data_IF_334609228736
#
_entry.id   IF_334609228736
#
_cell.length_a   1.000
_cell.length_b   1.000
_cell.length_c   1.000
_cell.angle_alpha   90.00
_cell.angle_beta   90.00
_cell.angle_gamma   90.00
#
_symmetry.space_group_name_H-M   'P 1'
#
loop_
_entity.id
_entity.type
_entity.pdbx_description
1 polymer ?
#
# COMPACT_ATOMS: atom_id res chain seq x y z
N UNK A 1 -11.78 -7.79 -12.02
CA UNK A 1 -13.13 -6.52 -12.48
C UNK A 1 -12.00 -5.03 -11.84
N UNK A 2 -12.11 -4.33 -12.09
CA UNK A 2 -11.57 -2.71 -11.57
C UNK A 2 -12.84 -2.17 -11.24
N UNK A 3 -12.75 -1.31 -10.08
CA UNK A 3 -13.59 0.03 -10.04
C UNK A 3 -12.75 1.02 -10.20
N UNK A 4 -13.94 1.84 -10.45
CA UNK A 4 -13.62 3.60 -10.81
C UNK A 4 -12.50 3.66 -9.22
N UNK A 5 -11.87 4.66 -9.92
CA UNK A 5 -11.57 5.34 -8.98
C UNK A 5 -11.64 6.88 -8.46
N UNK A 6 -12.41 6.96 -7.27
CA UNK A 6 -13.39 8.52 -7.09
C UNK A 6 -11.75 9.63 -7.56
N UNK A 7 -12.32 10.51 -7.56
CA UNK A 7 -11.54 11.81 -8.17
C UNK A 7 -11.27 12.38 -6.43
N UNK A 8 -11.69 12.02 -5.42
CA UNK A 8 -11.54 12.57 -4.32
C UNK A 8 -10.36 11.43 -3.66
N UNK A 9 -10.20 10.50 -4.07
CA UNK A 9 -9.95 9.50 -3.54
C UNK A 9 -8.26 9.28 -4.67
N UNK A 10 -8.43 9.59 -5.60
CA UNK A 10 -7.05 10.10 -6.55
C UNK A 10 -6.20 11.21 -5.61
N UNK A 11 -6.96 12.20 -5.35
CA UNK A 11 -6.49 13.23 -4.70
C UNK A 11 -5.49 13.22 -3.59
N UNK A 12 -5.94 12.29 -2.37
CA UNK A 12 -5.05 11.57 -2.00
C UNK A 12 -3.85 10.73 -2.19
N UNK A 13 -4.37 9.64 -3.19
CA UNK A 13 -3.53 8.09 -3.76
C UNK A 13 -2.08 9.13 -4.51
N UNK A 14 -2.43 10.55 -5.23
CA UNK A 14 -1.44 11.17 -5.61
C UNK A 14 -0.39 11.69 -5.08
N UNK A 15 -0.49 11.91 -3.37
CA UNK A 15 0.12 12.27 -2.92
C UNK A 15 1.10 11.63 -1.64
N UNK A 16 2.42 11.67 -1.22
CA UNK A 16 3.50 10.85 -0.41
C UNK A 16 2.64 10.80 0.70
N UNK A 17 1.54 10.11 1.56
CA UNK A 17 1.20 10.34 2.43
C UNK A 17 1.54 8.81 2.78
N UNK A 18 1.97 8.86 4.50
CA UNK A 18 1.75 7.60 5.19
C UNK A 18 0.85 6.93 5.19
N UNK A 19 0.19 5.45 4.64
CA UNK A 19 -1.25 4.42 5.06
C UNK A 19 -0.98 3.60 5.91
N UNK A 20 -1.85 3.13 6.16
CA UNK A 20 -1.47 2.30 7.35
C UNK A 20 -2.40 0.81 6.33
N UNK A 21 -1.75 0.19 6.27
CA UNK A 21 -1.82 -1.21 5.57
C UNK A 21 -2.54 -2.19 6.68
N UNK A 22 -3.65 -2.98 6.89
CA UNK A 22 -4.23 -3.84 7.43
C UNK A 22 -4.04 -5.27 6.35
N UNK A 23 -3.48 -6.42 7.03
CA UNK A 23 -3.54 -7.81 6.48
C UNK A 23 -4.06 -8.70 7.93
N UNK A 24 -4.37 -9.99 7.48
CA UNK A 24 -4.94 -11.02 8.24
C UNK A 24 -4.02 -12.09 8.24
N UNK A 25 -3.45 -12.38 9.58
CA UNK A 25 -2.36 -13.26 10.19
C UNK A 25 -3.42 -14.68 9.58
N UNK A 26 -2.16 -15.95 9.62
CA UNK A 26 -2.71 -17.04 9.23
C UNK A 26 -3.61 -17.56 9.95
N UNK A 27 -3.51 -17.20 11.83
CA UNK A 27 -4.68 -17.64 12.59
C UNK A 27 -6.18 -16.74 12.43
N UNK A 28 -6.00 -15.80 11.90
CA UNK A 28 -6.96 -14.79 11.50
C UNK A 28 -7.20 -13.45 12.31
N UNK A 29 -6.10 -12.89 13.01
CA UNK A 29 -5.54 -12.20 13.79
C UNK A 29 -5.22 -11.47 12.95
N UNK A 30 -6.11 -9.64 12.40
CA UNK A 30 -5.57 -8.44 12.31
C UNK A 30 -4.31 -8.20 12.21
N UNK A 31 -3.71 -7.32 11.44
CA UNK A 31 -2.50 -6.95 11.48
C UNK A 31 -2.84 -5.59 10.60
N UNK A 32 -1.82 -4.62 11.42
CA UNK A 32 -1.60 -3.03 10.52
C UNK A 32 -0.41 -2.72 11.01
N UNK A 33 0.40 -2.34 9.79
CA UNK A 33 1.45 -1.50 9.76
C UNK A 33 1.25 0.09 9.03
N UNK A 34 2.25 1.16 9.18
CA UNK A 34 2.40 2.17 8.68
C UNK A 34 3.48 1.59 7.29
N UNK A 35 3.15 2.27 6.08
CA UNK A 35 3.78 1.94 4.95
C UNK A 35 3.61 3.25 3.95
N UNK A 36 5.00 3.32 3.12
CA UNK A 36 4.80 4.16 2.17
C UNK A 36 4.20 3.15 0.76
N UNK A 37 3.70 4.00 0.01
CA UNK A 37 3.01 3.43 -1.42
C UNK A 37 3.50 4.34 -2.60
N UNK A 38 2.79 3.41 -3.57
CA UNK A 38 2.74 4.46 -4.70
C UNK A 38 1.70 4.08 -5.60
N UNK A 39 0.62 4.79 -6.06
CA UNK A 39 -0.33 4.39 -6.80
C UNK A 39 -0.11 4.47 -8.55
N UNK A 40 -0.01 3.73 -8.92
CA UNK A 40 0.28 3.17 -10.15
C UNK A 40 -0.74 2.36 -10.98
N UNK A 41 -1.02 2.78 -12.24
CA UNK A 41 -1.50 1.73 -13.53
C UNK A 41 -2.95 0.97 -12.51
N UNK A 42 -3.81 1.54 -11.74
CA UNK A 42 -4.57 1.72 -11.02
C UNK A 42 -4.49 0.61 -9.88
N UNK A 43 -3.09 0.01 -9.17
CA UNK A 43 -2.87 -0.48 -8.44
C UNK A 43 -1.86 0.56 -7.07
N UNK A 44 -2.04 -0.57 -6.54
CA UNK A 44 -1.11 0.16 -4.98
C UNK A 44 -0.37 -0.51 -4.60
N UNK A 45 1.05 -0.08 -4.74
CA UNK A 45 1.85 -0.35 -5.09
C UNK A 45 3.08 -0.20 -3.46
N UNK A 46 3.39 -1.51 -2.69
CA UNK A 46 4.05 -1.45 -1.14
C UNK A 46 5.24 -2.06 -1.76
N UNK A 47 6.45 -1.76 -1.12
CA UNK A 47 7.49 -2.79 -1.39
C UNK A 47 7.77 -2.96 -0.22
N UNK A 48 8.19 -4.67 -0.15
CA UNK A 48 8.38 -5.52 1.48
C UNK A 48 9.93 -6.28 1.39
N UNK A 49 9.34 -7.00 2.23
CA UNK A 49 10.55 -8.39 2.13
C UNK A 49 9.47 -9.52 2.27
N UNK A 50 10.53 -11.12 1.43
CA UNK A 50 9.97 -12.00 1.32
C UNK A 50 9.95 -12.94 2.59
N UNK A 51 10.82 -12.23 3.95
CA UNK A 51 10.65 -12.97 5.11
C UNK A 51 10.14 -12.26 6.12
N UNK A 52 8.79 -11.20 6.08
CA UNK A 52 8.43 -10.56 6.92
C UNK A 52 7.24 -11.77 7.32
N UNK A 53 6.06 -10.82 7.94
CA UNK A 53 5.06 -11.44 8.61
C UNK A 53 4.02 -11.19 7.36
N UNK A 54 4.12 -9.66 6.84
CA UNK A 54 3.17 -9.38 5.96
C UNK A 54 3.35 -10.10 5.17
N UNK A 55 4.07 -10.62 4.10
CA UNK A 55 4.28 -11.35 3.05
C UNK A 55 3.30 -12.55 3.05
N UNK A 56 4.20 -13.34 4.33
CA UNK A 56 3.10 -14.52 4.82
C UNK A 56 1.54 -14.20 4.76
N UNK A 57 1.06 -13.48 5.65
CA UNK A 57 -0.39 -12.60 5.72
C UNK A 57 -0.66 -12.95 4.42
N UNK A 58 0.03 -12.52 3.76
CA UNK A 58 -0.91 -12.50 1.92
C UNK A 58 -0.92 -13.32 1.22
N UNK A 59 -0.02 -13.77 1.68
CA UNK A 59 0.00 -15.09 0.81
C UNK A 59 -1.11 -16.47 1.22
N UNK A 60 -1.40 -16.00 2.51
CA UNK A 60 -2.17 -16.89 3.06
C UNK A 60 -3.96 -15.58 3.11
N UNK A 61 -4.05 -14.83 3.25
CA UNK A 61 -5.13 -13.98 2.58
C UNK A 61 -4.68 -12.81 1.96
N UNK A 62 -5.35 -13.17 1.12
CA UNK A 62 -4.96 -11.46 0.04
C UNK A 62 -5.75 -10.49 0.08
N UNK A 63 -6.95 -10.74 0.60
CA UNK A 63 -7.85 -9.54 1.26
C UNK A 63 -6.78 -8.51 2.33
N UNK A 64 -6.85 -7.32 1.83
CA UNK A 64 -6.68 -5.83 2.89
C UNK A 64 -7.37 -4.90 2.86
N UNK A 65 -6.90 -4.16 3.89
CA UNK A 65 -7.81 -3.00 3.97
C UNK A 65 -6.79 -2.09 4.33
N UNK A 66 -7.15 -0.39 3.64
CA UNK A 66 -5.64 0.38 3.93
C UNK A 66 -6.90 1.53 4.18
N UNK A 67 -6.10 2.35 5.61
CA UNK A 67 -6.72 3.58 5.47
C UNK A 67 -5.54 4.94 5.69
N UNK A 68 -6.09 5.76 4.65
CA UNK A 68 -5.29 7.00 4.45
C UNK A 68 -5.81 8.57 5.21
N UNK A 69 -5.11 9.06 5.68
CA UNK A 69 -6.00 10.62 6.43
C UNK A 69 -4.73 11.71 5.41
N UNK A 70 -5.54 12.69 4.98
CA UNK A 70 -4.79 14.09 4.59
C UNK A 70 -4.07 14.54 5.55
N UNK A 71 -3.05 15.05 5.22
CA UNK A 71 -1.89 15.93 6.33
C UNK A 71 -2.82 16.81 7.00
N UNK A 72 -2.70 16.74 8.32
CA UNK A 72 -3.33 17.94 8.91
C UNK A 72 -5.21 17.56 9.26
N UNK A 73 -5.12 16.39 8.73
CA UNK A 73 -6.74 16.59 8.67
C UNK A 73 -7.68 14.93 8.95
N UNK A 74 -7.80 14.77 10.39
CA UNK A 74 -8.22 13.43 10.41
C UNK A 74 -9.17 12.98 10.22
N UNK A 75 -10.32 14.27 9.46
CA UNK A 75 -11.78 13.57 9.65
C UNK A 75 -11.86 13.10 8.31
N UNK A 76 -11.30 13.87 7.16
CA UNK A 76 -11.63 13.27 5.57
C UNK A 76 -10.63 11.99 5.44
N UNK A 77 -10.93 11.18 6.40
CA UNK A 77 -10.04 9.70 5.94
C UNK A 77 -10.54 9.10 4.47
N UNK A 78 -9.65 8.31 4.24
CA UNK A 78 -10.24 7.14 3.04
C UNK A 78 -9.98 5.94 3.32
N UNK A 79 -10.63 5.10 3.44
CA UNK A 79 -10.55 3.70 3.56
C UNK A 79 -10.50 3.03 2.15
N UNK A 80 -9.85 1.65 1.59
CA UNK A 80 -9.82 1.06 0.39
C UNK A 80 -9.30 -0.01 0.69
N UNK A 81 -10.43 -1.13 0.22
CA UNK A 81 -10.33 -2.41 0.44
C UNK A 81 -9.94 -2.69 -0.92
N UNK A 82 -9.30 -3.98 -0.55
CA UNK A 82 -8.87 -4.69 -1.97
C UNK A 82 -7.59 -5.96 -1.99
N UNK A 83 -6.77 -6.67 -2.86
CA UNK A 83 -6.36 -7.87 -2.58
C UNK A 83 -5.26 -7.88 -3.66
N UNK A 84 -4.35 -9.00 -3.40
CA UNK A 84 -3.32 -9.00 -3.50
C UNK A 84 -3.41 -8.93 -4.48
N UNK A 85 -3.16 -8.37 -5.60
CA UNK A 85 -3.08 -8.96 -7.26
C UNK A 85 -1.97 -9.57 -7.49
N UNK A 86 -0.53 -9.32 -7.06
CA UNK A 86 0.36 -9.83 -7.68
C UNK A 86 1.61 -9.70 -6.43
N UNK A 87 2.54 -10.24 -6.57
CA UNK A 87 3.73 -10.21 -5.99
C UNK A 87 4.93 -10.13 -6.62
N UNK A 88 5.46 -9.48 -7.25
CA UNK A 88 6.63 -9.75 -8.13
C UNK A 88 8.01 -9.73 -7.34
N UNK A 89 9.47 -10.21 -7.70
CA UNK A 89 10.36 -10.03 -6.88
C UNK A 89 10.80 -9.00 -7.65
N UNK A 90 11.80 -8.05 -6.65
CA UNK A 90 12.25 -6.97 -6.68
C UNK A 90 13.72 -7.12 -6.39
N UNK A 91 14.51 -7.75 -6.82
CA UNK A 91 15.73 -8.02 -6.22
C UNK A 91 17.04 -6.71 -6.42
N UNK A 92 17.21 -5.87 -6.99
CA UNK A 92 17.27 -4.29 -6.75
C UNK A 92 17.07 -3.23 -5.97
N UNK A 93 15.88 -3.71 -5.79
CA UNK A 93 15.09 -3.10 -4.51
C UNK A 93 14.79 -1.71 -5.47
N UNK A 94 14.03 -1.81 -6.64
CA UNK A 94 13.93 -0.90 -7.44
C UNK A 94 12.67 0.46 -6.95
N UNK A 95 11.63 -0.40 -6.62
CA UNK A 95 10.69 0.07 -5.84
C UNK A 95 11.16 0.92 -4.56
N UNK A 96 11.32 0.17 -3.81
CA UNK A 96 12.36 1.11 -2.66
C UNK A 96 13.17 2.36 -3.02
N UNK A 97 13.72 2.24 -3.66
CA UNK A 97 14.46 3.82 -3.97
C UNK A 97 13.21 4.86 -4.64
N UNK A 98 12.40 4.46 -5.66
CA UNK A 98 11.34 5.17 -6.41
C UNK A 98 10.61 5.86 -4.92
N UNK A 99 10.61 4.99 -3.77
CA UNK A 99 9.14 5.54 -2.62
C UNK A 99 10.09 6.30 -1.91
N UNK A 100 11.43 6.24 -1.71
CA UNK A 100 12.26 7.08 -0.80
C UNK A 100 12.36 7.83 -1.70
N UNK A 101 12.55 8.36 -2.60
CA UNK A 101 12.64 9.22 -3.45
C UNK A 101 11.70 10.25 -3.13
N UNK A 102 10.25 9.02 -3.44
CA UNK A 102 8.74 10.17 -3.58
C UNK A 102 8.98 10.45 -2.10
N UNK A 103 9.12 9.94 -0.88
CA UNK A 103 9.05 10.43 -0.27
C UNK A 103 10.11 11.55 0.61
N UNK A 104 10.73 11.72 -0.50
CA UNK A 104 12.06 12.94 0.08
C UNK A 104 12.81 12.41 1.29
N UNK A 105 13.55 10.85 0.80
CA UNK A 105 14.62 10.43 1.80
C UNK A 105 15.69 10.28 0.44
N UNK A 106 15.90 10.86 -0.65
CA UNK A 106 16.76 10.67 -1.73
C UNK A 106 17.06 9.36 -1.76
N UNK A 107 18.44 9.37 -3.26
CA UNK A 107 18.04 7.85 -3.69
C UNK A 107 18.69 6.52 -2.80
N UNK A 108 17.90 5.71 -2.30
CA UNK A 108 18.44 4.66 -1.27
C UNK A 108 18.37 3.37 -1.98
N UNK A 109 19.60 2.53 -2.09
CA UNK A 109 19.23 1.41 -2.33
C UNK A 109 19.16 0.55 -1.25
N UNK A 110 18.15 -0.04 -0.52
CA UNK A 110 18.30 -0.99 0.33
C UNK A 110 19.11 -2.02 0.72
N UNK A 111 19.60 -1.69 1.91
CA UNK A 111 20.90 -2.85 1.97
C UNK A 111 20.36 -4.74 2.01
N UNK A 112 18.49 -4.69 2.30
CA UNK A 112 18.05 -6.01 1.89
C UNK A 112 17.48 -6.02 0.71
N UNK A 113 18.27 -5.26 -0.62
CA UNK A 113 17.44 -5.31 -2.03
C UNK A 113 17.04 -6.22 -2.25
N UNK A 114 18.06 -7.81 -2.00
CA UNK A 114 17.98 -9.13 -2.99
C UNK A 114 16.71 -9.91 -2.52
N UNK A 115 16.32 -9.18 -1.30
CA UNK A 115 14.97 -10.17 -0.54
C UNK A 115 14.09 -9.25 -0.62
N UNK A 116 13.85 -8.02 -1.32
CA UNK A 116 12.91 -7.17 -1.65
C UNK A 116 11.83 -7.93 -2.83
N UNK A 117 10.52 -7.84 -2.54
CA UNK A 117 9.27 -7.84 -3.51
C UNK A 117 8.62 -6.81 -3.59
N UNK A 118 7.99 -6.62 -4.64
CA UNK A 118 6.55 -5.46 -5.21
C UNK A 118 5.56 -6.55 -4.78
N UNK A 119 4.97 -5.47 -4.58
CA UNK A 119 3.38 -6.20 -3.70
C UNK A 119 2.57 -4.67 -4.14
N UNK A 120 1.18 -5.91 -5.15
CA UNK A 120 0.54 -4.95 -5.62
C UNK A 120 -0.97 -4.78 -5.52
N UNK A 121 -1.83 -4.02 -4.68
CA UNK A 121 -2.76 -4.01 -4.38
C UNK A 121 -4.04 -3.75 -5.58
N UNK A 122 -4.97 -4.38 -5.46
CA UNK A 122 -6.14 -4.06 -6.68
C UNK A 122 -6.81 -3.31 -5.98
N UNK A 123 -7.34 -2.25 -5.94
CA UNK A 123 -8.59 -1.84 -4.96
C UNK A 123 -10.02 -2.32 -5.49
N UNK A 124 -10.98 -2.67 -4.56
CA UNK A 124 -12.02 -3.36 -4.91
C UNK A 124 -13.29 -2.30 -4.04
N UNK A 125 -13.17 -1.68 -2.90
CA UNK A 125 -13.81 -0.95 -2.60
C UNK A 125 -12.99 0.69 -1.94
N UNK A 126 -13.83 1.92 -2.57
CA UNK A 126 -13.35 3.15 -1.92
C UNK A 126 -14.63 3.58 -0.79
N UNK A 127 -14.07 4.25 0.73
CA UNK A 127 -15.54 4.59 1.21
C UNK A 127 -14.42 5.77 2.24
N UNK A 128 -15.14 6.41 2.89
CA UNK A 128 -15.00 7.36 4.15
C UNK A 128 -15.47 8.81 4.05
N UNK A 129 -15.02 9.34 5.09
CA UNK A 129 -15.33 11.05 4.20
C UNK A 129 -14.71 11.88 3.49
N UNK A 130 -13.29 11.39 3.11
CA UNK A 130 -13.46 12.26 1.86
C UNK A 130 -14.01 12.13 0.38
N UNK A 131 -14.53 10.95 0.61
CA UNK A 131 -15.54 11.01 -0.53
C UNK A 131 -16.99 11.73 -0.31
N UNK A 132 -17.43 12.07 0.80
CA UNK A 132 -18.55 12.73 0.64
C UNK A 132 -18.16 14.43 1.05
N UNK A 133 -18.13 14.93 -0.31
CA UNK A 133 -18.20 16.49 -0.53
C UNK A 133 -18.92 16.81 -1.62
#
# INVERSE_FOLDING_TARGET
>A
MTVAVPEAARVLLDQPLVVDLATVRPDGAPQVNPMWFLFEDGLIWFTHTDYRQKFRNLQHEPRVAISILPEGDPYNYLEIRGGXERIEPDPTGSLYTRLAERYGQGSIVPPDAADRVKIAIRPTRFSGNALKK
#
